data_IF_520217385787
#
_entry.id   IF_520217385787
#
_cell.length_a   1.000
_cell.length_b   1.000
_cell.length_c   1.000
_cell.angle_alpha   90.00
_cell.angle_beta   90.00
_cell.angle_gamma   90.00
#
_symmetry.space_group_name_H-M   'P 1'
#
loop_
_entity.id
_entity.type
_entity.pdbx_description
1 polymer ?
#
# COMPACT_ATOMS: atom_id res chain seq x y z
N UNK A 1 -27.65 -11.06 3.08
CA UNK A 1 -28.96 -11.13 3.44
C UNK A 1 -28.66 -10.61 4.98
N UNK A 2 -27.58 -11.34 6.10
CA UNK A 2 -27.88 -10.69 7.34
C UNK A 2 -28.16 -9.21 7.87
N UNK A 3 -26.85 -8.28 7.22
CA UNK A 3 -26.88 -7.14 7.62
C UNK A 3 -27.99 -6.25 7.21
N UNK A 4 -27.89 -6.23 5.86
CA UNK A 4 -29.80 -5.57 5.38
C UNK A 4 -31.01 -5.25 6.32
N UNK A 5 -31.22 -6.96 6.99
CA UNK A 5 -32.47 -6.92 8.27
C UNK A 5 -32.16 -6.19 9.42
N UNK A 6 -30.78 -6.01 9.86
CA UNK A 6 -30.32 -5.31 10.87
C UNK A 6 -30.40 -3.84 10.49
N UNK A 7 -30.40 -3.47 9.54
CA UNK A 7 -30.37 -1.63 9.21
C UNK A 7 -31.70 -1.12 9.00
N UNK A 8 -32.56 -2.47 8.54
CA UNK A 8 -34.06 -2.17 8.46
C UNK A 8 -34.55 -1.83 9.78
N UNK A 9 -34.44 -3.15 10.73
CA UNK A 9 -35.01 -3.11 12.14
C UNK A 9 -34.51 -1.79 12.93
N UNK A 10 -33.55 -1.38 12.43
CA UNK A 10 -32.54 0.00 13.44
C UNK A 10 -33.34 0.72 12.49
N UNK A 11 -34.12 1.49 11.29
CA UNK A 11 -34.75 2.28 11.02
C UNK A 11 -35.78 2.20 11.46
N UNK A 12 -36.75 1.33 11.41
CA UNK A 12 -37.98 0.64 12.15
C UNK A 12 -38.39 1.43 13.61
N UNK A 13 -36.93 1.05 14.54
CA UNK A 13 -36.86 1.49 15.57
C UNK A 13 -36.94 2.86 16.18
N UNK A 14 -36.58 3.59 15.04
CA UNK A 14 -36.90 5.33 15.10
C UNK A 14 -38.02 6.20 15.28
N UNK A 15 -39.31 5.06 14.74
CA UNK A 15 -40.18 5.64 14.42
C UNK A 15 -40.76 6.09 15.71
N UNK A 16 -41.30 7.73 16.26
CA UNK A 16 -41.62 7.64 17.48
C UNK A 16 -43.21 6.93 17.63
N UNK A 17 -43.82 6.52 16.80
CA UNK A 17 -45.68 6.06 16.86
C UNK A 17 -45.99 4.53 17.05
N UNK A 18 -44.69 3.63 17.56
CA UNK A 18 -44.47 2.31 17.45
C UNK A 18 -45.07 2.17 19.09
N UNK A 19 -45.81 1.30 19.40
CA UNK A 19 -46.70 0.90 20.62
C UNK A 19 -45.49 0.21 21.48
N UNK A 20 -45.73 0.26 22.77
CA UNK A 20 -45.15 -0.20 23.97
C UNK A 20 -44.56 -1.66 23.71
N UNK A 21 -45.47 -2.71 23.26
CA UNK A 21 -44.65 -4.01 23.02
C UNK A 21 -44.15 -4.28 21.74
N UNK A 22 -44.18 -3.55 20.84
CA UNK A 22 -43.34 -3.50 19.56
C UNK A 22 -41.47 -3.14 20.10
N UNK A 23 -41.80 -1.99 20.87
CA UNK A 23 -40.26 -1.37 21.46
C UNK A 23 -39.95 -2.48 22.44
N UNK A 24 -40.05 -3.21 23.19
CA UNK A 24 -39.75 -4.16 23.25
C UNK A 24 -39.71 -5.38 22.90
N UNK A 25 -39.63 -5.71 22.05
CA UNK A 25 -39.64 -6.82 21.10
C UNK A 25 -38.10 -6.27 19.84
N UNK A 26 -38.17 -4.80 19.87
CA UNK A 26 -36.95 -4.29 19.14
C UNK A 26 -35.98 -4.19 20.05
N UNK A 27 -36.06 -3.93 21.21
CA UNK A 27 -34.96 -3.45 22.11
C UNK A 27 -34.05 -5.20 22.51
N UNK A 28 -35.37 -6.48 22.19
CA UNK A 28 -34.68 -7.71 22.26
C UNK A 28 -33.59 -8.36 21.00
N UNK A 29 -34.33 -7.81 19.84
CA UNK A 29 -33.33 -7.81 18.96
C UNK A 29 -32.12 -6.81 18.38
N UNK A 30 -32.42 -6.01 18.87
CA UNK A 30 -31.01 -4.78 19.10
C UNK A 30 -30.56 -5.46 20.64
N UNK A 31 -30.83 -6.29 20.97
CA UNK A 31 -30.18 -6.55 21.97
C UNK A 31 -29.06 -8.33 21.81
N UNK A 32 -29.90 -8.97 20.94
CA UNK A 32 -29.23 -10.34 20.25
C UNK A 32 -28.86 -9.49 18.95
N UNK A 33 -28.83 -8.75 18.48
CA UNK A 33 -28.04 -8.40 17.49
C UNK A 33 -26.76 -7.36 17.71
N UNK A 34 -26.82 -7.17 19.16
CA UNK A 34 -25.85 -6.41 20.02
C UNK A 34 -25.03 -7.37 20.56
N UNK A 35 -25.28 -8.27 20.87
CA UNK A 35 -24.48 -9.57 21.20
C UNK A 35 -23.17 -10.18 19.79
N UNK A 36 -23.79 -9.82 18.33
CA UNK A 36 -23.48 -10.27 17.15
C UNK A 36 -22.03 -9.61 16.82
N UNK A 37 -23.27 -8.05 17.11
CA UNK A 37 -21.93 -6.98 16.85
C UNK A 37 -20.49 -6.60 18.43
N UNK A 38 -21.10 -6.97 19.46
CA UNK A 38 -19.94 -7.11 20.86
C UNK A 38 -19.98 -8.30 20.93
N UNK A 39 -18.91 -9.03 20.37
CA UNK A 39 -17.58 -9.19 20.24
C UNK A 39 -16.64 -8.12 20.90
N UNK A 40 -17.16 -7.44 21.39
CA UNK A 40 -16.38 -6.24 21.53
C UNK A 40 -14.98 -6.60 22.95
N UNK A 41 -14.35 -6.73 21.78
CA UNK A 41 -12.63 -7.27 22.09
C UNK A 41 -13.15 -5.89 23.29
N UNK A 42 -11.84 -6.27 24.52
CA UNK A 42 -11.97 -5.71 26.00
C UNK A 42 -11.53 -4.64 25.06
N UNK A 43 -12.23 -3.33 25.02
CA UNK A 43 -11.21 -1.94 24.63
C UNK A 43 -10.35 -1.75 25.97
N UNK A 44 -9.22 -2.66 26.51
CA UNK A 44 -8.31 -2.57 27.55
C UNK A 44 -7.79 -0.80 26.87
N UNK A 45 -8.77 -0.01 27.50
CA UNK A 45 -8.22 1.83 27.74
C UNK A 45 -6.67 1.48 29.01
N UNK A 46 -5.90 1.24 28.23
CA UNK A 46 -4.74 1.69 28.77
C UNK A 46 -4.76 3.46 28.39
N UNK A 47 -5.06 4.19 29.03
CA UNK A 47 -5.47 5.71 29.40
C UNK A 47 -3.21 5.91 28.83
N UNK A 48 -3.01 5.81 27.94
CA UNK A 48 -1.83 6.56 27.74
C UNK A 48 -2.29 7.02 26.37
N UNK A 49 -2.94 8.50 26.17
CA UNK A 49 -3.61 8.83 24.86
C UNK A 49 -1.82 8.91 24.26
N UNK A 50 -1.79 8.01 22.84
CA UNK A 50 -0.37 8.10 22.45
C UNK A 50 -0.69 9.11 21.14
N UNK A 51 -0.13 10.27 21.41
CA UNK A 51 -0.08 11.42 20.48
C UNK A 51 0.39 10.83 19.36
N UNK A 52 -0.15 10.93 18.35
CA UNK A 52 0.42 10.88 17.04
C UNK A 52 2.15 11.41 16.72
N UNK A 53 3.32 11.04 16.91
CA UNK A 53 4.59 11.93 16.69
C UNK A 53 5.14 12.02 15.03
N UNK A 54 4.90 13.57 14.64
CA UNK A 54 5.51 13.81 13.26
C UNK A 54 6.75 13.47 13.33
N UNK A 55 7.59 13.54 14.02
CA UNK A 55 9.45 13.89 14.07
C UNK A 55 9.39 12.25 13.75
N UNK A 56 8.53 11.20 14.57
CA UNK A 56 8.75 9.74 13.92
C UNK A 56 8.54 9.29 12.40
N UNK A 57 7.46 9.83 12.31
CA UNK A 57 6.89 9.87 11.02
C UNK A 57 7.80 10.42 10.11
N UNK A 58 8.08 11.57 10.17
CA UNK A 58 9.24 11.94 9.09
C UNK A 58 10.78 10.61 9.00
N UNK A 59 11.08 10.80 10.29
CA UNK A 59 12.14 9.80 9.99
C UNK A 59 11.86 8.29 9.72
N UNK A 60 10.75 8.12 9.93
CA UNK A 60 10.54 6.19 9.00
C UNK A 60 10.19 6.65 7.67
N UNK A 61 9.44 7.83 7.30
CA UNK A 61 9.16 8.00 5.55
C UNK A 61 10.94 8.09 5.03
N UNK A 62 12.13 8.77 5.93
CA UNK A 62 13.33 9.44 5.33
C UNK A 62 14.23 7.78 5.28
N UNK A 63 13.70 7.06 6.50
CA UNK A 63 14.43 5.44 6.58
C UNK A 63 14.21 4.77 5.35
N UNK A 64 12.44 4.65 5.12
CA UNK A 64 12.28 4.08 4.01
C UNK A 64 12.96 4.08 2.93
N UNK A 65 12.60 5.33 2.65
CA UNK A 65 13.21 6.27 1.09
C UNK A 65 14.77 5.46 0.86
N UNK A 66 15.38 5.67 2.27
CA UNK A 66 16.90 5.13 1.93
C UNK A 66 16.92 3.84 1.75
N UNK A 67 16.03 2.81 2.22
CA UNK A 67 15.73 1.74 2.05
C UNK A 67 15.19 1.20 0.74
N UNK A 68 14.30 2.02 -0.14
CA UNK A 68 14.10 1.60 -1.48
C UNK A 68 14.68 1.69 -2.33
N UNK A 69 15.43 3.18 -2.03
CA UNK A 69 16.49 3.16 -3.39
C UNK A 69 17.81 2.81 -3.10
N UNK A 70 18.08 2.03 -1.56
CA UNK A 70 19.29 0.65 -1.81
C UNK A 70 19.11 -0.15 -2.04
N UNK A 71 17.86 -0.53 -2.18
CA UNK A 71 16.60 -1.99 -2.92
C UNK A 71 16.33 -1.84 -4.29
N UNK A 72 15.84 -0.42 -5.03
CA UNK A 72 16.22 -0.22 -6.15
C UNK A 72 17.55 -0.30 -7.22
N UNK A 73 18.19 0.60 -6.02
CA UNK A 73 19.05 1.11 -7.14
C UNK A 73 20.66 0.25 -7.26
N UNK A 74 20.78 -0.63 -5.86
CA UNK A 74 21.61 -1.72 -6.00
C UNK A 74 21.69 -2.87 -7.15
N UNK A 75 20.70 -3.68 -7.02
CA UNK A 75 20.25 -4.61 -8.26
C UNK A 75 20.31 -4.12 -9.63
N UNK A 76 19.97 -2.23 -9.87
CA UNK A 76 20.05 -1.90 -10.98
C UNK A 76 21.43 -1.71 -11.51
N UNK A 77 22.07 -1.21 -10.37
CA UNK A 77 23.41 -1.14 -11.07
C UNK A 77 24.47 -2.37 -11.35
N UNK A 78 23.58 -3.22 -10.45
CA UNK A 78 24.51 -4.50 -10.55
C UNK A 78 24.33 -5.45 -12.17
N UNK A 79 22.81 -5.11 -12.20
CA UNK A 79 22.20 -6.23 -13.44
C UNK A 79 21.32 -5.26 -13.72
N UNK A 80 21.16 -4.50 -14.44
CA UNK A 80 20.39 -3.75 -15.26
C UNK A 80 18.99 -4.82 -15.75
N UNK A 81 19.56 -5.91 -16.35
CA UNK A 81 18.91 -7.19 -17.48
C UNK A 81 17.58 -7.35 -16.17
N UNK A 82 17.71 -7.61 -15.05
CA UNK A 82 16.84 -7.74 -13.79
C UNK A 82 15.64 -6.96 -14.01
N UNK A 83 15.44 -5.92 -14.37
CA UNK A 83 14.30 -5.32 -14.33
C UNK A 83 14.15 -4.41 -15.83
N UNK A 84 14.45 -5.23 -16.80
CA UNK A 84 13.98 -5.16 -18.23
C UNK A 84 12.69 -4.64 -18.19
N UNK A 85 12.12 -5.23 -17.71
CA UNK A 85 10.42 -5.03 -18.26
C UNK A 85 10.34 -3.76 -17.28
N UNK A 86 10.67 -2.98 -16.32
CA UNK A 86 10.43 -2.12 -15.98
C UNK A 86 10.68 -0.70 -16.82
N UNK A 87 11.52 -0.94 -17.87
CA UNK A 87 12.21 -0.10 -19.05
C UNK A 87 11.04 0.62 -19.85
N UNK A 88 11.20 1.84 -20.66
CA UNK A 88 10.26 1.98 -21.68
C UNK A 88 10.62 0.89 -22.91
N UNK A 89 9.26 0.47 -23.31
CA UNK A 89 9.37 -0.28 -24.35
C UNK A 89 9.98 -0.33 -25.81
N UNK A 90 10.40 0.99 -26.12
CA UNK A 90 11.31 1.12 -27.19
C UNK A 90 12.75 0.86 -26.82
N UNK A 91 13.04 0.63 -25.57
CA UNK A 91 14.32 0.03 -25.02
C UNK A 91 14.28 -1.50 -25.16
N UNK A 92 13.34 -1.58 -24.32
CA UNK A 92 12.79 -3.02 -23.92
C UNK A 92 12.83 -3.47 -25.37
N UNK A 93 12.35 -3.18 -26.92
CA UNK A 93 12.39 -4.12 -28.40
C UNK A 93 13.80 -3.78 -28.85
N UNK A 94 14.48 -2.93 -28.52
CA UNK A 94 15.74 -2.66 -28.97
C UNK A 94 17.05 -3.50 -28.23
N UNK A 95 17.04 -3.82 -27.08
CA UNK A 95 17.66 -4.89 -26.31
C UNK A 95 17.26 -6.10 -27.32
N UNK A 96 15.90 -6.22 -26.89
CA UNK A 96 15.27 -7.93 -27.45
C UNK A 96 15.86 -8.02 -29.19
N UNK A 97 16.21 -7.45 -29.75
CA UNK A 97 16.73 -7.72 -31.30
C UNK A 97 17.97 -8.46 -30.91
N UNK A 98 18.76 -8.31 -30.04
CA UNK A 98 20.18 -9.14 -30.11
C UNK A 98 20.15 -10.18 -28.54
N UNK A 99 19.03 -10.63 -27.86
CA UNK A 99 19.04 -10.99 -26.96
C UNK A 99 17.29 -11.47 -26.92
N UNK A 100 17.47 -13.37 -26.19
CA UNK A 100 16.49 -13.72 -26.31
C UNK A 100 15.18 -12.82 -25.16
N UNK A 101 13.73 -13.02 -25.44
CA UNK A 101 12.93 -12.86 -24.68
C UNK A 101 12.59 -13.55 -23.22
N UNK A 102 13.07 -13.04 -22.53
CA UNK A 102 12.41 -13.44 -21.26
C UNK A 102 11.11 -13.44 -20.69
N UNK A 103 10.48 -14.86 -21.12
CA UNK A 103 9.05 -14.23 -20.53
C UNK A 103 8.95 -13.84 -19.05
N UNK A 104 7.98 -13.05 -19.08
CA UNK A 104 7.64 -13.25 -17.35
C UNK A 104 6.42 -13.71 -17.06
N UNK A 105 7.17 -14.74 -16.27
CA UNK A 105 6.21 -15.62 -15.29
C UNK A 105 5.43 -15.12 -14.21
N UNK A 106 4.40 -14.35 -14.60
CA UNK A 106 3.65 -13.75 -13.24
C UNK A 106 2.78 -14.86 -12.53
N UNK A 107 2.23 -15.99 -12.84
CA UNK A 107 2.13 -16.75 -12.30
C UNK A 107 2.40 -18.13 -12.08
N UNK A 108 3.59 -18.54 -11.68
CA UNK A 108 4.16 -19.39 -11.20
C UNK A 108 3.94 -19.44 -9.95
N UNK A 109 3.54 -20.98 -8.92
CA UNK A 109 3.20 -21.01 -7.58
C UNK A 109 4.81 -20.32 -6.79
N UNK A 110 5.60 -20.42 -7.35
CA UNK A 110 7.02 -20.21 -7.15
C UNK A 110 6.86 -18.39 -6.78
N UNK A 111 6.43 -17.97 -7.56
CA UNK A 111 6.36 -16.30 -8.06
C UNK A 111 5.22 -15.56 -6.99
N UNK A 112 4.29 -16.69 -7.10
CA UNK A 112 2.94 -16.04 -6.59
C UNK A 112 3.58 -16.00 -4.78
N UNK A 113 4.18 -17.12 -4.65
CA UNK A 113 4.35 -17.87 -3.35
C UNK A 113 5.35 -16.12 -2.38
N UNK A 114 6.88 -16.54 -3.46
CA UNK A 114 7.38 -14.92 -3.25
C UNK A 114 6.76 -13.69 -3.22
N UNK A 115 5.95 -13.57 -3.78
CA UNK A 115 5.09 -12.21 -3.99
C UNK A 115 4.24 -11.98 -2.53
N UNK A 116 3.67 -12.95 -2.10
CA UNK A 116 2.58 -13.40 -1.04
C UNK A 116 3.36 -12.86 -0.03
N UNK A 117 4.89 -13.37 0.32
CA UNK A 117 5.69 -13.86 1.48
C UNK A 117 5.79 -12.20 1.42
N UNK A 118 6.18 -11.53 0.47
CA UNK A 118 6.92 -9.73 0.10
C UNK A 118 6.05 -8.69 0.79
N UNK A 119 4.74 -9.31 0.23
CA UNK A 119 3.46 -8.59 0.76
C UNK A 119 2.92 -9.12 1.97
N UNK A 120 3.06 -10.05 2.83
CA UNK A 120 3.36 -10.05 4.25
C UNK A 120 4.23 -9.74 4.94
N UNK A 121 5.27 -9.54 4.63
CA UNK A 121 6.83 -8.16 5.26
C UNK A 121 6.31 -7.02 4.96
N UNK A 122 5.90 -6.66 4.07
CA UNK A 122 5.50 -4.98 3.52
C UNK A 122 4.54 -4.83 4.69
N UNK A 123 3.35 -5.39 4.87
CA UNK A 123 2.06 -5.48 5.76
C UNK A 123 2.85 -5.30 7.18
N UNK A 124 3.79 -6.19 7.57
CA UNK A 124 4.27 -6.32 9.20
C UNK A 124 5.13 -5.09 9.36
N UNK A 125 5.76 -4.54 8.24
CA UNK A 125 6.75 -3.43 8.34
C UNK A 125 6.07 -1.99 8.77
N UNK A 126 4.98 -1.84 7.76
CA UNK A 126 3.77 -0.97 7.75
C UNK A 126 3.42 -0.26 8.99
N UNK A 127 2.41 -2.46 9.76
CA UNK A 127 1.93 -2.08 11.14
C UNK A 127 3.08 -1.58 11.96
N UNK A 128 4.33 -2.22 12.20
CA UNK A 128 5.72 -1.62 12.61
C UNK A 128 5.56 -0.03 12.78
N UNK A 129 5.52 0.39 11.92
CA UNK A 129 6.13 2.07 11.57
C UNK A 129 4.85 2.46 11.88
N UNK A 130 3.16 1.77 11.95
CA UNK A 130 1.96 2.84 12.57
C UNK A 130 2.16 2.73 13.85
N UNK A 131 2.55 1.51 14.30
CA UNK A 131 2.71 1.28 16.19
C UNK A 131 3.48 2.48 16.12
N UNK A 132 4.69 2.83 15.98
CA UNK A 132 5.98 3.32 16.29
C UNK A 132 5.31 5.03 16.53
N UNK A 133 4.66 5.21 15.16
CA UNK A 133 4.37 6.35 15.30
C UNK A 133 3.06 6.81 15.89
N UNK A 134 2.77 5.91 16.98
CA UNK A 134 1.72 6.34 17.63
C UNK A 134 0.38 6.76 17.16
N UNK A 135 -0.01 6.26 15.95
CA UNK A 135 -1.18 6.55 15.54
C UNK A 135 -2.55 5.57 16.01
N UNK A 136 -3.65 6.46 15.96
CA UNK A 136 -4.72 5.97 16.67
C UNK A 136 -5.73 5.24 15.28
N UNK A 137 -6.09 4.01 15.76
CA UNK A 137 -7.52 3.94 14.45
C UNK A 137 -7.04 3.54 12.97
N UNK A 138 -8.41 3.68 12.05
CA UNK A 138 -8.14 3.25 10.88
C UNK A 138 -7.44 4.60 10.30
N UNK A 139 -8.02 5.41 10.17
CA UNK A 139 -8.16 6.76 9.35
C UNK A 139 -6.68 7.47 9.57
N UNK A 140 -6.30 7.40 10.34
CA UNK A 140 -4.78 7.93 11.05
C UNK A 140 -3.54 7.19 10.75
N UNK A 141 -4.39 5.64 10.85
CA UNK A 141 -3.14 4.30 10.38
C UNK A 141 -3.25 4.69 8.57
N UNK A 142 -4.30 4.91 7.92
CA UNK A 142 -4.39 4.88 6.24
C UNK A 142 -3.73 6.07 5.91
N UNK A 143 -4.62 7.50 7.06
CA UNK A 143 -3.76 8.31 6.23
C UNK A 143 -1.97 8.58 6.43
N UNK A 144 -1.43 7.78 7.48
CA UNK A 144 0.46 8.08 7.82
C UNK A 144 0.54 7.18 6.49
N UNK A 145 -0.07 5.50 6.61
CA UNK A 145 0.76 4.50 5.86
C UNK A 145 0.73 5.53 3.97
N UNK A 146 -0.47 5.63 3.71
CA UNK A 146 -0.52 5.95 2.19
C UNK A 146 -0.14 7.36 1.83
N UNK A 147 0.23 8.22 3.20
CA UNK A 147 1.04 9.17 3.05
C UNK A 147 2.69 9.21 2.86
N UNK A 148 3.26 8.37 3.59
CA UNK A 148 4.42 7.78 3.31
C UNK A 148 4.57 7.15 2.25
N UNK A 149 3.65 5.90 1.42
CA UNK A 149 3.75 5.37 0.25
C UNK A 149 3.66 6.28 -0.98
N UNK A 150 2.89 8.03 -0.70
CA UNK A 150 3.04 8.61 -1.88
C UNK A 150 4.27 9.53 -1.82
N UNK A 151 4.90 10.23 -0.67
CA UNK A 151 5.86 10.24 -0.81
C UNK A 151 7.34 9.59 -1.24
N UNK A 152 7.28 8.12 -0.76
CA UNK A 152 8.29 7.19 -1.56
C UNK A 152 8.22 6.87 -3.37
N UNK A 153 6.62 6.89 -3.49
CA UNK A 153 6.20 6.93 -4.91
C UNK A 153 6.76 8.03 -6.11
N UNK A 154 6.76 9.15 -5.37
CA UNK A 154 6.85 10.69 -5.96
C UNK A 154 8.34 10.73 -5.96
N UNK A 155 9.16 10.24 -4.80
CA UNK A 155 10.51 10.26 -4.98
C UNK A 155 11.19 9.67 -5.78
N UNK A 156 10.35 8.27 -5.99
CA UNK A 156 10.60 7.51 -6.98
C UNK A 156 10.62 8.01 -8.46
N UNK A 157 9.85 8.47 -8.93
CA UNK A 157 9.36 8.98 -9.90
C UNK A 157 10.24 11.21 -10.33
N UNK A 158 10.21 11.42 -9.25
CA UNK A 158 11.16 12.25 -9.79
C UNK A 158 12.37 12.91 -9.31
N UNK A 159 13.03 11.52 -8.51
CA UNK A 159 14.39 11.56 -8.27
C UNK A 159 14.88 10.86 -8.73
N UNK A 160 14.50 9.13 -8.79
CA UNK A 160 15.29 7.91 -9.08
C UNK A 160 14.94 7.63 -10.43
N UNK A 161 13.85 8.38 -11.35
CA UNK A 161 13.88 7.63 -12.82
C UNK A 161 14.10 8.73 -13.15
N UNK A 162 13.67 10.49 -13.14
CA UNK A 162 14.34 11.41 -13.86
C UNK A 162 15.24 12.32 -13.56
N UNK A 163 16.25 11.48 -12.62
CA UNK A 163 17.73 11.98 -12.17
C UNK A 163 18.43 10.95 -12.81
N UNK A 164 18.71 9.90 -11.79
CA UNK A 164 19.22 8.70 -11.62
C UNK A 164 18.99 8.16 -12.73
N UNK A 165 18.09 7.68 -13.21
CA UNK A 165 17.76 6.83 -14.28
C UNK A 165 18.24 6.77 -15.55
N UNK A 166 17.80 8.51 -16.01
CA UNK A 166 17.52 9.10 -17.35
C UNK A 166 19.09 9.19 -17.26
N UNK A 167 20.26 9.71 -16.20
CA UNK A 167 21.20 10.71 -16.62
C UNK A 167 22.61 9.16 -16.00
N UNK A 168 22.26 8.30 -15.09
CA UNK A 168 23.23 7.41 -14.88
C UNK A 168 23.51 6.24 -16.05
N UNK A 169 24.64 6.11 -16.12
CA UNK A 169 25.13 5.43 -17.83
C UNK A 169 25.13 4.02 -17.03
N UNK A 170 25.48 3.47 -15.99
CA UNK A 170 25.44 1.88 -15.33
C UNK A 170 23.93 1.80 -15.88
N UNK A 171 23.12 2.36 -14.98
CA UNK A 171 21.93 1.95 -15.21
C UNK A 171 21.16 1.24 -16.78
N UNK A 172 21.67 1.61 -17.68
CA UNK A 172 21.57 1.52 -19.33
C UNK A 172 21.87 -0.10 -19.73
N UNK A 173 20.83 -0.65 -20.52
CA UNK A 173 20.91 -1.77 -20.87
C UNK A 173 22.39 -2.16 -22.24
N UNK A 174 22.80 -2.92 -22.24
CA UNK A 174 23.46 -3.74 -22.92
C UNK A 174 23.21 -3.41 -24.76
N UNK A 175 23.74 -2.71 -25.28
CA UNK A 175 23.31 -2.37 -26.54
C UNK A 175 22.65 -0.95 -27.04
N UNK A 176 21.91 -0.94 -26.21
CA UNK A 176 20.75 0.57 -25.99
C UNK A 176 21.94 2.20 -25.50
N UNK A 177 22.59 1.96 -25.50
CA UNK A 177 23.63 2.99 -24.72
C UNK A 177 23.38 4.25 -25.89
N UNK A 178 23.15 4.31 -26.90
CA UNK A 178 22.67 5.47 -27.85
C UNK A 178 21.29 5.94 -27.60
N UNK A 179 20.55 4.97 -26.93
CA UNK A 179 19.31 5.98 -27.15
C UNK A 179 18.98 6.73 -25.87
N UNK A 180 19.82 7.71 -26.00
CA UNK A 180 19.32 9.11 -25.11
C UNK A 180 18.29 9.00 -24.68
N UNK A 181 17.74 9.62 -25.58
CA UNK A 181 16.23 10.24 -25.86
C UNK A 181 15.17 9.28 -25.07
N UNK A 182 15.01 7.83 -25.24
CA UNK A 182 14.70 6.70 -24.49
C UNK A 182 14.29 6.52 -23.11
N UNK A 183 15.49 6.72 -22.42
CA UNK A 183 15.89 6.86 -21.08
C UNK A 183 15.40 8.32 -20.59
N UNK A 184 14.98 9.06 -21.19
CA UNK A 184 14.28 10.58 -20.73
C UNK A 184 12.87 10.70 -21.04
N UNK A 185 12.24 9.24 -20.90
CA UNK A 185 10.45 9.68 -21.11
C UNK A 185 10.31 9.79 -20.03
N UNK A 186 10.51 10.93 -19.61
CA UNK A 186 9.98 11.34 -17.96
C UNK A 186 8.20 10.92 -17.86
N UNK A 187 7.32 11.14 -18.76
CA UNK A 187 5.78 11.01 -19.09
C UNK A 187 5.73 9.61 -18.84
N UNK A 188 6.55 8.47 -19.29
CA UNK A 188 6.38 6.95 -19.12
C UNK A 188 6.40 6.65 -17.60
N UNK A 189 7.56 7.23 -16.67
CA UNK A 189 7.74 7.26 -15.44
C UNK A 189 6.57 7.95 -14.38
N UNK A 190 5.93 8.81 -14.99
CA UNK A 190 4.75 9.66 -14.52
C UNK A 190 3.84 8.99 -14.91
N UNK A 191 3.55 8.31 -15.50
CA UNK A 191 2.26 7.45 -15.65
C UNK A 191 2.60 6.17 -15.26
N UNK A 192 3.62 5.47 -14.59
CA UNK A 192 3.87 4.51 -13.99
C UNK A 192 3.50 4.60 -12.35
N UNK A 193 3.87 6.19 -11.90
CA UNK A 193 3.88 6.47 -10.72
C UNK A 193 2.24 6.53 -10.28
N UNK A 194 1.36 7.13 -11.47
CA UNK A 194 -0.06 7.39 -11.19
C UNK A 194 -0.26 6.05 -10.85
N UNK A 195 0.07 4.52 -11.48
CA UNK A 195 -0.55 3.68 -11.13
C UNK A 195 0.05 3.06 -9.68
N UNK A 196 1.22 3.45 -9.74
CA UNK A 196 1.93 3.28 -8.52
C UNK A 196 1.22 4.02 -7.18
N UNK A 197 0.33 5.01 -7.20
CA UNK A 197 -0.40 5.90 -6.26
C UNK A 197 -1.82 4.67 -6.54
N UNK A 198 -2.18 4.41 -7.60
CA UNK A 198 -3.46 3.61 -7.44
C UNK A 198 -3.72 1.95 -6.51
N UNK A 199 -2.15 1.47 -6.85
CA UNK A 199 -1.95 0.01 -6.48
C UNK A 199 -1.28 0.34 -4.73
N UNK A 200 -0.85 1.48 -4.26
CA UNK A 200 -0.86 1.54 -3.22
C UNK A 200 -1.63 1.23 -2.35
N UNK A 201 -3.02 2.11 -2.76
CA UNK A 201 -4.20 1.85 -1.77
C UNK A 201 -4.30 0.45 -1.22
N UNK A 202 -4.10 -0.09 -2.05
CA UNK A 202 -4.35 -1.82 -1.62
C UNK A 202 -3.64 -2.61 -0.51
N UNK A 203 -2.63 -2.33 -0.70
CA UNK A 203 -1.50 -2.99 0.90
C UNK A 203 -1.64 -1.78 1.69
N UNK A 204 -1.92 -0.09 1.49
CA UNK A 204 -2.55 0.65 2.86
C UNK A 204 -3.87 0.89 3.28
N UNK A 205 -4.68 0.34 2.87
CA UNK A 205 -6.51 0.31 3.30
C UNK A 205 -5.93 -0.83 3.89
N UNK A 206 -5.64 -2.07 3.29
CA UNK A 206 -5.31 -3.87 4.39
C UNK A 206 -4.42 -3.15 5.42
N UNK A 207 -3.04 -2.37 5.68
CA UNK A 207 -2.69 -2.47 6.39
C UNK A 207 -3.22 -1.38 7.88
N UNK A 208 -4.31 -0.55 7.12
CA UNK A 208 -5.16 -0.02 8.11
C UNK A 208 -5.91 -0.58 8.61
N UNK A 209 -6.69 -1.59 8.23
CA UNK A 209 -7.52 -2.25 8.66
C UNK A 209 -7.69 -3.01 10.06
N UNK A 210 -6.40 -3.97 9.56
CA UNK A 210 -5.10 -4.73 9.83
C UNK A 210 -5.03 -3.96 11.43
N UNK A 211 -4.18 -2.64 10.96
CA UNK A 211 -3.60 -2.23 12.12
C UNK A 211 -4.82 -1.81 13.29
N UNK A 212 -6.11 -1.21 13.21
CA UNK A 212 -7.56 -0.86 13.48
C UNK A 212 -7.73 -2.21 14.24
N UNK A 213 -7.31 -3.42 13.96
CA UNK A 213 -8.15 -4.79 14.32
C UNK A 213 -7.08 -4.91 15.52
N UNK A 214 -5.97 -4.83 15.39
CA UNK A 214 -4.43 -5.09 16.37
C UNK A 214 -4.81 -4.30 17.32
N UNK A 215 -5.17 -3.25 17.31
CA UNK A 215 -4.33 -1.69 18.30
C UNK A 215 -6.04 -1.01 18.45
#
# INVERSE_FOLDING_TARGET
>A
MSLIYSLITIYLCKDKSIGRKEKERCNQVAMVSGYLCLARFPKNKRNFARTMNWTVIIIETLAMTAAFTAMVLIPLVKNPVWWIHDYPKDIQEEYFKSHERVPAEFFSPTVLLKKGLALVFVLAVLLGLLWLAGVEGFWQAFAVGYGMWLFIDWYDCFFLDWVIFANMKAVRLPGTEHMDKAYHQKRYHFVQSLWGMLIGLIPCLAGAGLYAWLF
#
